data_IF_477244495409
#
_entry.id   IF_477244495409
#
_cell.length_a   1.000
_cell.length_b   1.000
_cell.length_c   1.000
_cell.angle_alpha   90.00
_cell.angle_beta   90.00
_cell.angle_gamma   90.00
#
_symmetry.space_group_name_H-M   'P 1'
#
loop_
_entity.id
_entity.type
_entity.pdbx_description
1 polymer ?
#
# COMPACT_ATOMS: atom_id res chain seq x y z
N UNK A 1 1.01 8.67 19.22
CA UNK A 1 1.33 7.20 18.65
C UNK A 1 2.53 6.79 19.60
N UNK A 2 2.77 6.22 20.11
CA UNK A 2 3.90 5.36 20.37
C UNK A 2 4.84 4.73 19.91
N UNK A 3 6.58 4.98 19.50
CA UNK A 3 7.07 4.80 18.93
C UNK A 3 7.26 3.35 19.13
N UNK A 4 7.46 2.47 17.80
CA UNK A 4 7.48 0.76 17.50
C UNK A 4 8.72 0.60 18.61
N UNK A 5 8.48 -0.98 19.31
CA UNK A 5 9.52 -0.98 20.06
C UNK A 5 10.03 -2.38 19.66
N UNK A 6 11.67 -3.16 20.00
CA UNK A 6 11.84 -4.12 19.23
C UNK A 6 11.25 -5.32 19.25
N UNK A 7 10.08 -5.43 20.04
CA UNK A 7 9.49 -6.58 20.44
C UNK A 7 8.09 -6.24 19.34
N UNK A 8 7.85 -4.91 19.05
CA UNK A 8 6.76 -5.01 18.16
C UNK A 8 7.50 -5.45 16.62
N UNK A 9 8.56 -4.97 16.24
CA UNK A 9 9.35 -4.67 14.99
C UNK A 9 9.44 -6.62 14.90
N UNK A 10 10.11 -7.27 16.08
CA UNK A 10 9.80 -8.88 15.71
C UNK A 10 8.49 -9.53 15.65
N UNK A 11 7.49 -9.08 15.90
CA UNK A 11 6.23 -9.41 15.65
C UNK A 11 5.89 -9.27 14.19
N UNK A 12 6.04 -7.91 13.80
CA UNK A 12 5.84 -7.64 12.50
C UNK A 12 6.59 -8.27 11.16
N UNK A 13 7.58 -8.28 11.47
CA UNK A 13 8.91 -9.33 10.91
C UNK A 13 8.40 -10.66 10.74
N UNK A 14 7.57 -10.99 12.08
CA UNK A 14 7.16 -12.63 11.84
C UNK A 14 5.85 -12.43 10.64
N UNK A 15 5.03 -11.68 10.83
CA UNK A 15 3.95 -11.55 9.87
C UNK A 15 4.30 -11.45 8.51
N UNK A 16 5.52 -10.25 8.27
CA UNK A 16 5.85 -10.45 6.77
C UNK A 16 6.38 -11.81 6.46
N UNK A 17 7.54 -12.32 7.23
CA UNK A 17 7.92 -13.66 6.72
C UNK A 17 6.44 -14.41 6.47
N UNK A 18 5.59 -14.12 7.01
CA UNK A 18 4.05 -15.94 7.18
C UNK A 18 3.49 -14.95 5.34
N UNK A 19 3.18 -14.01 5.49
CA UNK A 19 2.60 -13.18 4.12
C UNK A 19 3.79 -13.61 3.11
N UNK A 20 4.35 -13.68 2.80
CA UNK A 20 5.89 -14.12 2.04
C UNK A 20 5.72 -15.58 1.23
N UNK A 21 5.91 -16.10 2.76
CA UNK A 21 5.62 -18.22 2.51
C UNK A 21 4.63 -17.85 2.19
N UNK A 22 3.35 -17.83 1.44
CA UNK A 22 2.54 -17.65 1.22
C UNK A 22 2.06 -17.89 -0.36
N UNK A 23 3.19 -17.17 -1.16
CA UNK A 23 3.49 -16.98 -2.43
C UNK A 23 2.83 -15.94 -2.88
N UNK A 24 2.20 -15.23 -2.75
CA UNK A 24 0.67 -14.50 -3.29
C UNK A 24 1.22 -13.50 -4.32
N UNK A 25 0.23 -14.00 -5.33
CA UNK A 25 0.64 -13.34 -6.70
C UNK A 25 0.80 -11.72 -6.64
N UNK A 26 1.57 -10.92 -6.92
CA UNK A 26 1.92 -9.34 -6.97
C UNK A 26 1.37 -8.73 -8.07
N UNK A 27 0.11 -8.33 -8.01
CA UNK A 27 -0.79 -7.92 -9.16
C UNK A 27 0.06 -6.49 -9.81
N UNK A 28 -0.18 -5.89 -10.56
CA UNK A 28 0.13 -4.53 -11.32
C UNK A 28 -1.39 -4.27 -11.92
N UNK A 29 -2.05 -2.71 -11.48
CA UNK A 29 -3.23 -2.15 -11.89
C UNK A 29 -2.43 -1.05 -12.42
N UNK A 30 -3.26 -0.40 -13.82
CA UNK A 30 -3.09 1.11 -13.87
C UNK A 30 -4.22 1.41 -13.59
N UNK A 31 -4.07 2.51 -13.42
CA UNK A 31 -5.52 3.29 -12.93
C UNK A 31 -5.38 5.17 -13.46
N UNK A 32 -6.67 5.68 -13.62
CA UNK A 32 -6.63 7.01 -13.25
C UNK A 32 -6.25 7.31 -12.09
N UNK A 33 -5.74 8.94 -12.37
CA UNK A 33 -5.78 9.89 -11.34
C UNK A 33 -6.81 9.94 -10.13
N UNK A 34 -8.05 9.88 -11.07
CA UNK A 34 -8.85 10.31 -9.99
C UNK A 34 -9.77 8.89 -9.38
N UNK A 35 -9.24 8.15 -9.99
CA UNK A 35 -9.39 6.54 -9.32
C UNK A 35 -8.47 6.36 -8.34
N UNK A 36 -7.27 6.55 -7.96
CA UNK A 36 -6.23 6.30 -7.21
C UNK A 36 -6.19 7.58 -6.13
N UNK A 37 -6.89 8.83 -6.55
CA UNK A 37 -7.50 9.40 -5.66
C UNK A 37 -8.57 9.11 -4.55
N UNK A 38 -9.57 8.96 -5.36
CA UNK A 38 -10.77 8.19 -4.82
C UNK A 38 -10.39 7.12 -4.02
N UNK A 39 -9.60 6.23 -4.08
CA UNK A 39 -9.11 5.00 -3.60
C UNK A 39 -8.26 4.88 -2.23
N UNK A 40 -7.61 6.29 -2.32
CA UNK A 40 -6.50 6.95 -1.45
C UNK A 40 -7.33 7.36 -0.16
N UNK A 41 -8.27 8.36 -0.54
CA UNK A 41 -9.31 8.82 0.18
C UNK A 41 -10.28 8.17 0.89
N UNK A 42 -10.35 6.96 0.57
CA UNK A 42 -11.54 6.04 1.05
C UNK A 42 -11.13 4.82 2.22
N UNK A 43 -9.44 5.09 2.30
CA UNK A 43 -8.77 4.30 3.35
C UNK A 43 -8.33 5.35 4.45
N UNK A 44 -8.05 6.36 4.23
CA UNK A 44 -7.55 7.94 5.04
C UNK A 44 -6.07 7.27 5.38
N UNK A 45 -5.56 7.37 3.79
CA UNK A 45 -3.63 7.53 3.66
C UNK A 45 -3.46 9.12 3.50
N UNK A 46 -3.79 10.08 4.07
CA UNK A 46 -2.97 11.81 3.62
C UNK A 46 -2.03 11.40 2.85
N UNK A 47 -0.48 10.89 3.48
CA UNK A 47 0.79 10.71 2.85
C UNK A 47 0.75 10.28 1.64
N UNK A 48 -0.44 9.16 1.15
CA UNK A 48 -0.42 8.61 -0.14
C UNK A 48 -0.70 9.28 -1.37
N UNK A 49 -2.09 10.54 -0.89
CA UNK A 49 -2.37 11.47 -1.50
C UNK A 49 -1.27 12.95 -2.00
N UNK A 50 -0.71 13.17 -0.74
CA UNK A 50 0.68 13.89 -0.51
C UNK A 50 1.51 13.44 -1.83
N UNK A 51 1.54 12.08 -1.74
CA UNK A 51 2.68 11.30 -2.87
C UNK A 51 1.90 11.00 -4.49
N UNK A 52 0.50 11.18 -4.79
CA UNK A 52 -0.17 11.03 -5.73
C UNK A 52 -0.23 12.85 -6.60
N UNK A 53 0.15 13.71 -5.57
CA UNK A 53 -0.21 14.69 -6.10
C UNK A 53 1.14 15.27 -6.45
N UNK A 54 2.75 14.19 -6.15
CA UNK A 54 3.74 15.12 -6.10
C UNK A 54 3.87 14.32 -8.01
N UNK A 55 3.17 13.18 -8.33
CA UNK A 55 3.24 12.57 -9.47
C UNK A 55 3.23 13.17 -10.57
N UNK A 56 3.36 13.54 -11.47
CA UNK A 56 3.36 14.24 -12.46
C UNK A 56 2.75 13.41 -14.01
N UNK A 57 3.18 12.12 -14.28
CA UNK A 57 3.53 11.43 -15.26
C UNK A 57 1.99 10.31 -14.84
N UNK A 58 1.80 9.70 -16.23
CA UNK A 58 0.71 8.83 -16.31
C UNK A 58 1.59 7.63 -17.32
N UNK A 59 0.50 6.46 -17.19
CA UNK A 59 -0.30 6.20 -15.76
C UNK A 59 0.20 5.92 -14.68
N UNK A 60 -1.19 5.93 -13.40
CA UNK A 60 -0.66 5.69 -12.36
C UNK A 60 -1.01 4.60 -11.96
N UNK A 61 -0.06 3.42 -11.02
CA UNK A 61 0.04 2.18 -10.96
C UNK A 61 0.19 2.09 -9.87
N UNK A 62 -1.34 0.77 -9.63
CA UNK A 62 -0.84 0.71 -7.91
C UNK A 62 -0.80 -0.89 -7.94
N UNK A 63 -0.01 -1.62 -6.95
CA UNK A 63 0.55 -2.95 -6.53
C UNK A 63 -0.13 -3.63 -5.35
N UNK A 64 -0.44 -4.95 -5.82
CA UNK A 64 -1.65 -5.48 -5.06
C UNK A 64 -0.82 -6.99 -4.88
N UNK A 65 -0.66 -7.49 -3.32
CA UNK A 65 -0.20 -8.65 -2.78
C UNK A 65 -1.36 -10.03 -2.84
N UNK A 66 -2.62 -9.05 -1.80
CA UNK A 66 -4.02 -9.90 -2.15
C UNK A 66 -5.34 -9.04 -2.62
N UNK A 67 -6.39 -9.63 -2.86
CA UNK A 67 -7.80 -8.70 -3.39
C UNK A 67 -8.21 -8.11 -2.05
N UNK A 68 -7.42 -6.94 -1.36
CA UNK A 68 -7.84 -5.96 -0.92
C UNK A 68 -7.13 -5.09 -1.05
N UNK A 69 -8.09 -3.87 -1.26
CA UNK A 69 -8.46 -2.29 -1.37
C UNK A 69 -7.19 -1.71 -1.16
N UNK A 70 -6.68 -1.36 -2.52
CA UNK A 70 -6.47 0.05 -2.63
C UNK A 70 -7.30 0.58 -3.66
#
# INVERSE_FOLDING_TARGET
MEPLTDKDLKRIKKEMDRIISRNLPLLREEVSREEAQRRIMAINEPYKMEILESIKEEPITVYHIVKMLI
#
